data_IF_002148723720
#
_entry.id   IF_002148723720
#
_cell.length_a   1.000
_cell.length_b   1.000
_cell.length_c   1.000
_cell.angle_alpha   90.00
_cell.angle_beta   90.00
_cell.angle_gamma   90.00
#
_symmetry.space_group_name_H-M   'P 1'
#
loop_
_entity.id
_entity.type
_entity.pdbx_description
1 polymer ?
#
# COMPACT_ATOMS: atom_id res chain seq x y z
N UNK A 1 -62.93 -49.97 55.40
CA UNK A 1 -61.80 -49.13 56.18
C UNK A 1 -60.33 -49.81 55.14
N UNK A 2 -60.86 -51.09 54.52
CA UNK A 2 -59.63 -51.21 53.41
C UNK A 2 -59.31 -51.03 52.07
N UNK A 3 -60.67 -50.10 51.86
CA UNK A 3 -60.57 -49.19 50.21
C UNK A 3 -59.42 -48.29 50.52
N UNK A 4 -59.66 -47.73 51.71
CA UNK A 4 -58.44 -46.47 52.67
C UNK A 4 -57.25 -46.81 52.05
N UNK A 5 -57.13 -47.83 52.82
CA UNK A 5 -55.17 -48.90 52.80
C UNK A 5 -54.82 -49.14 51.32
N UNK A 6 -56.04 -49.25 50.34
CA UNK A 6 -55.65 -49.69 48.66
C UNK A 6 -55.26 -48.55 48.21
N UNK A 7 -56.23 -47.17 48.41
CA UNK A 7 -55.92 -46.03 47.71
C UNK A 7 -54.41 -45.69 48.51
N UNK A 8 -54.40 -45.34 49.25
CA UNK A 8 -52.91 -45.06 50.10
C UNK A 8 -51.83 -45.79 49.78
N UNK A 9 -51.72 -46.93 49.47
CA UNK A 9 -51.08 -47.35 48.74
C UNK A 9 -50.49 -47.30 46.88
N UNK A 10 -51.71 -46.78 46.57
CA UNK A 10 -51.96 -47.14 45.30
C UNK A 10 -50.97 -45.24 45.10
N UNK A 11 -51.58 -44.37 45.89
CA UNK A 11 -51.02 -43.02 46.06
C UNK A 11 -49.90 -42.81 46.17
N UNK A 12 -48.69 -43.81 46.89
CA UNK A 12 -47.89 -44.04 47.36
C UNK A 12 -47.24 -44.15 46.08
N UNK A 13 -47.52 -45.53 45.89
CA UNK A 13 -46.45 -46.04 44.48
C UNK A 13 -46.65 -45.17 43.27
N UNK A 14 -48.34 -44.32 43.01
CA UNK A 14 -47.56 -43.19 42.14
C UNK A 14 -46.80 -41.94 42.27
N UNK A 15 -46.97 -41.54 43.59
CA UNK A 15 -46.14 -40.53 43.84
C UNK A 15 -44.64 -40.74 43.56
N UNK A 16 -43.93 -42.17 44.30
CA UNK A 16 -42.64 -42.78 43.58
C UNK A 16 -42.29 -42.81 42.25
N UNK A 17 -43.28 -43.07 41.72
CA UNK A 17 -43.20 -43.13 40.54
C UNK A 17 -43.16 -42.10 39.69
N UNK A 18 -43.43 -40.81 39.99
CA UNK A 18 -43.64 -39.24 39.85
C UNK A 18 -42.46 -38.85 40.27
N UNK A 19 -42.10 -39.53 41.45
CA UNK A 19 -40.50 -39.05 41.94
C UNK A 19 -39.28 -39.17 40.89
N UNK A 20 -38.92 -41.03 40.44
CA UNK A 20 -38.18 -41.38 39.97
C UNK A 20 -38.79 -40.44 38.41
N UNK A 21 -39.69 -40.55 37.60
CA UNK A 21 -39.75 -39.63 36.61
C UNK A 21 -39.43 -38.51 36.66
N UNK A 22 -39.54 -37.69 37.98
CA UNK A 22 -38.82 -36.19 37.95
C UNK A 22 -37.49 -36.58 38.17
N UNK A 23 -36.82 -37.13 38.46
CA UNK A 23 -35.19 -37.29 38.71
C UNK A 23 -34.89 -37.81 37.15
N UNK A 24 -35.38 -38.66 36.02
CA UNK A 24 -35.22 -39.28 35.51
C UNK A 24 -35.27 -37.95 34.07
N UNK A 25 -35.68 -36.41 34.78
CA UNK A 25 -36.18 -35.90 33.67
C UNK A 25 -35.35 -35.06 34.17
N UNK A 26 -34.38 -34.63 35.28
CA UNK A 26 -33.55 -34.13 36.10
C UNK A 26 -32.03 -34.29 35.27
N UNK A 27 -31.76 -35.52 35.48
CA UNK A 27 -30.75 -36.00 35.15
C UNK A 27 -29.99 -35.97 33.61
N UNK A 28 -31.27 -35.75 32.73
CA UNK A 28 -31.42 -35.62 31.44
C UNK A 28 -31.19 -34.51 31.09
N UNK A 29 -31.83 -33.52 31.75
CA UNK A 29 -31.92 -32.04 31.61
C UNK A 29 -30.13 -31.31 32.34
N UNK A 30 -29.30 -32.26 33.10
CA UNK A 30 -28.16 -31.76 33.42
C UNK A 30 -27.43 -32.35 32.38
N UNK A 31 -27.58 -33.59 31.99
CA UNK A 31 -26.85 -33.71 30.52
C UNK A 31 -26.56 -32.59 29.53
N UNK A 32 -28.05 -32.42 29.25
CA UNK A 32 -28.29 -31.32 28.18
C UNK A 32 -27.62 -29.64 28.51
N UNK A 33 -27.64 -29.14 29.90
CA UNK A 33 -27.20 -28.34 30.38
C UNK A 33 -25.37 -28.18 30.36
N UNK A 34 -24.88 -29.06 30.32
CA UNK A 34 -23.13 -29.55 30.32
C UNK A 34 -23.17 -29.27 28.45
N UNK A 35 -23.69 -29.71 27.70
CA UNK A 35 -23.71 -29.71 26.47
C UNK A 35 -24.46 -28.02 25.72
N UNK A 36 -24.73 -27.55 26.50
CA UNK A 36 -25.13 -26.36 26.34
C UNK A 36 -24.33 -25.39 26.32
N UNK A 37 -23.68 -25.24 27.68
CA UNK A 37 -22.31 -24.45 28.40
C UNK A 37 -21.42 -25.02 27.45
N UNK A 38 -21.01 -26.06 27.23
CA UNK A 38 -19.58 -25.92 26.07
C UNK A 38 -20.12 -25.23 24.84
N UNK A 39 -21.17 -25.19 24.47
CA UNK A 39 -21.46 -24.72 23.08
C UNK A 39 -21.56 -23.42 23.06
N UNK A 40 -22.07 -22.71 24.09
CA UNK A 40 -21.88 -21.00 24.26
C UNK A 40 -20.34 -20.94 24.65
N UNK A 41 -19.28 -21.88 24.96
CA UNK A 41 -18.19 -21.27 25.55
C UNK A 41 -17.36 -21.03 24.14
N UNK A 42 -17.97 -22.36 23.15
CA UNK A 42 -16.88 -22.38 21.40
C UNK A 42 -17.60 -21.24 20.79
N UNK A 43 -18.95 -20.91 21.37
CA UNK A 43 -19.54 -19.39 20.37
C UNK A 43 -18.34 -18.24 20.95
N UNK A 44 -18.43 -18.05 22.22
CA UNK A 44 -17.90 -17.18 22.66
C UNK A 44 -16.17 -16.95 22.18
N UNK A 45 -15.58 -18.26 22.37
CA UNK A 45 -14.12 -18.06 21.64
C UNK A 45 -14.36 -18.08 20.03
N UNK A 46 -15.14 -18.70 19.48
CA UNK A 46 -15.20 -18.02 17.87
C UNK A 46 -15.75 -16.78 17.58
N UNK A 47 -16.59 -16.09 18.57
CA UNK A 47 -16.82 -14.54 18.52
C UNK A 47 -15.56 -13.98 18.56
N UNK A 48 -14.93 -13.80 19.99
CA UNK A 48 -13.41 -13.57 19.97
C UNK A 48 -12.40 -13.84 18.68
N UNK A 49 -12.48 -15.01 18.14
CA UNK A 49 -11.32 -15.10 16.83
C UNK A 49 -11.95 -14.14 16.14
N UNK A 50 -13.21 -14.03 15.58
CA UNK A 50 -13.86 -13.34 14.64
C UNK A 50 -13.74 -11.92 15.04
N UNK A 51 -13.53 -11.13 16.28
CA UNK A 51 -13.31 -9.96 16.41
C UNK A 51 -11.97 -9.91 16.47
N UNK A 52 -10.24 -10.61 16.62
CA UNK A 52 -9.06 -10.18 16.41
C UNK A 52 -8.56 -10.55 14.93
N UNK A 53 -9.80 -11.32 13.89
CA UNK A 53 -9.42 -11.13 12.76
C UNK A 53 -10.07 -10.42 11.92
N UNK A 54 -11.22 -9.92 12.18
CA UNK A 54 -11.50 -8.37 11.73
C UNK A 54 -10.59 -7.05 12.37
N UNK A 55 -9.97 -6.88 13.69
CA UNK A 55 -8.99 -6.35 13.97
C UNK A 55 -7.73 -6.39 13.14
N UNK A 56 -7.83 -7.52 13.09
CA UNK A 56 -6.30 -7.89 11.85
C UNK A 56 -6.62 -7.58 10.65
N UNK A 57 -7.94 -7.63 9.91
CA UNK A 57 -7.72 -7.52 8.61
C UNK A 57 -8.28 -5.83 8.24
N UNK A 58 -8.70 -4.92 8.93
CA UNK A 58 -8.59 -3.89 9.22
C UNK A 58 -7.36 -2.92 9.19
N UNK A 59 -6.65 -3.53 10.49
CA UNK A 59 -4.77 -3.21 10.15
C UNK A 59 -3.73 -3.22 9.02
N UNK A 60 -4.64 -4.64 8.25
CA UNK A 60 -3.74 -4.67 7.14
C UNK A 60 -4.46 -4.17 5.83
N UNK A 61 -5.97 -4.28 5.57
CA UNK A 61 -6.50 -2.96 5.10
C UNK A 61 -6.11 -1.72 4.82
N UNK A 62 -6.14 -0.75 6.70
CA UNK A 62 -5.20 0.43 6.53
C UNK A 62 -3.82 0.72 6.19
N UNK A 63 -2.79 -0.55 6.23
CA UNK A 63 -1.35 -0.41 5.85
C UNK A 63 -1.29 -0.54 4.10
N UNK A 64 -2.18 -1.24 3.37
CA UNK A 64 -2.16 -1.79 2.42
C UNK A 64 -2.75 -0.51 1.35
N UNK A 65 -3.49 0.28 1.74
CA UNK A 65 -4.16 1.75 1.27
C UNK A 65 -3.04 2.94 1.34
N UNK A 66 -2.05 2.69 2.20
CA UNK A 66 -1.48 3.89 2.71
C UNK A 66 -0.10 3.47 2.13
N UNK A 67 0.40 2.12 1.69
CA UNK A 67 1.12 1.90 1.22
C UNK A 67 1.00 1.55 -0.46
N UNK A 68 -0.40 1.50 -0.88
CA UNK A 68 -0.70 1.58 -2.52
C UNK A 68 -0.91 3.72 -2.41
N UNK A 69 -1.29 4.33 -1.96
CA UNK A 69 -0.70 5.57 -2.02
C UNK A 69 0.38 6.02 -2.37
N UNK A 70 1.43 5.74 -0.97
CA UNK A 70 2.72 5.88 -1.08
C UNK A 70 3.41 5.28 -2.50
N UNK A 71 3.10 4.41 -3.02
CA UNK A 71 3.22 3.61 -4.59
C UNK A 71 3.04 4.87 -5.67
N UNK A 72 1.38 5.38 -5.20
CA UNK A 72 1.50 5.65 -6.49
C UNK A 72 1.92 7.38 -6.43
N UNK A 73 1.54 7.53 -5.77
CA UNK A 73 3.04 9.73 -5.51
C UNK A 73 4.13 9.11 -5.62
N UNK A 74 4.75 7.89 -5.71
CA UNK A 74 5.89 7.72 -5.92
C UNK A 74 6.35 7.63 -7.87
N UNK A 75 4.98 6.71 -8.18
CA UNK A 75 5.57 6.72 -9.23
C UNK A 75 5.00 7.78 -10.35
N UNK A 76 3.99 8.74 -9.74
CA UNK A 76 3.57 10.00 -10.35
C UNK A 76 5.06 10.62 -10.35
N UNK A 77 5.77 10.94 -9.27
CA UNK A 77 7.37 11.78 -9.08
C UNK A 77 7.93 11.11 -10.05
N UNK A 78 8.08 9.89 -10.38
CA UNK A 78 8.96 9.16 -11.47
C UNK A 78 8.85 9.43 -12.70
N UNK A 79 7.09 9.42 -13.29
CA UNK A 79 6.78 9.92 -14.37
C UNK A 79 6.73 11.26 -14.98
N UNK A 80 6.82 12.06 -13.88
CA UNK A 80 7.12 13.76 -14.02
C UNK A 80 8.95 13.55 -14.32
N UNK A 81 9.65 13.05 -13.53
CA UNK A 81 10.61 12.87 -13.64
C UNK A 81 11.13 12.67 -15.17
N UNK A 82 10.94 11.62 -15.66
CA UNK A 82 11.03 10.88 -17.40
C UNK A 82 10.83 12.22 -17.85
N UNK A 83 9.47 12.18 -17.91
CA UNK A 83 9.13 13.36 -18.77
C UNK A 83 9.71 14.39 -18.68
N UNK A 84 10.25 15.77 -17.82
CA UNK A 84 10.88 16.39 -17.43
C UNK A 84 12.42 16.08 -18.30
N UNK A 85 12.76 15.16 -18.34
CA UNK A 85 14.24 14.54 -18.66
C UNK A 85 13.73 14.01 -20.36
N UNK A 86 12.99 13.41 -20.48
CA UNK A 86 12.64 13.49 -21.99
C UNK A 86 12.47 14.66 -22.97
N UNK A 87 12.01 15.74 -22.53
CA UNK A 87 11.69 17.42 -22.76
C UNK A 87 13.20 17.87 -23.40
N UNK A 88 13.90 17.71 -22.10
CA UNK A 88 15.50 18.50 -21.67
C UNK A 88 16.49 17.91 -23.13
N UNK A 89 15.94 16.79 -23.05
CA UNK A 89 16.80 15.70 -23.86
C UNK A 89 16.53 16.18 -25.30
N UNK A 90 14.92 16.38 -25.86
CA UNK A 90 14.99 17.11 -27.13
C UNK A 90 15.12 18.47 -27.32
N UNK A 91 15.19 19.14 -26.27
CA UNK A 91 15.66 20.45 -26.19
C UNK A 91 17.35 20.51 -26.85
N UNK A 92 18.05 19.50 -26.18
CA UNK A 92 19.47 19.21 -26.21
C UNK A 92 19.81 19.11 -27.87
N UNK A 93 19.06 18.08 -28.40
CA UNK A 93 18.95 17.74 -29.54
C UNK A 93 18.75 18.57 -30.65
N UNK A 94 17.71 19.58 -30.54
CA UNK A 94 17.11 20.44 -31.45
C UNK A 94 18.70 21.63 -31.56
N UNK A 95 19.22 22.37 -30.28
CA UNK A 95 19.76 23.25 -30.17
C UNK A 95 21.32 22.77 -30.57
N UNK A 96 21.69 21.69 -30.57
CA UNK A 96 22.72 21.02 -30.83
C UNK A 96 22.96 21.13 -32.72
N UNK A 97 21.06 20.58 -33.52
CA UNK A 97 20.99 20.78 -34.81
C UNK A 97 21.29 22.09 -35.35
N UNK A 98 20.91 22.90 -34.93
CA UNK A 98 20.70 24.66 -34.59
C UNK A 98 22.37 25.10 -35.11
N UNK A 99 22.70 24.23 -33.86
CA UNK A 99 24.66 24.50 -34.17
C UNK A 99 25.18 24.12 -35.12
N UNK A 100 24.91 23.04 -35.66
CA UNK A 100 25.83 22.15 -36.99
C UNK A 100 25.19 23.43 -37.74
N UNK A 101 23.85 23.49 -38.00
CA UNK A 101 23.47 24.38 -39.22
C UNK A 101 24.18 25.68 -39.30
N UNK A 102 23.97 26.02 -38.17
CA UNK A 102 24.97 27.66 -38.15
C UNK A 102 26.20 27.37 -38.28
N UNK A 103 26.89 26.47 -37.74
CA UNK A 103 28.25 26.41 -37.90
C UNK A 103 28.46 26.18 -39.81
N UNK A 104 27.84 25.27 -40.23
CA UNK A 104 27.67 25.00 -42.02
C UNK A 104 27.35 26.55 -42.57
N UNK A 105 26.58 27.15 -41.83
CA UNK A 105 26.33 28.59 -42.83
C UNK A 105 27.46 29.51 -43.04
N UNK A 106 27.62 29.46 -41.55
CA UNK A 106 29.01 30.68 -41.60
C UNK A 106 30.59 30.11 -41.78
N UNK A 107 30.68 28.70 -42.43
CA UNK A 107 31.73 28.43 -43.20
C UNK A 107 31.71 28.68 -44.93
N UNK A 108 30.37 28.32 -45.32
CA UNK A 108 29.99 28.43 -46.34
C UNK A 108 29.88 30.45 -46.97
N UNK A 109 29.45 31.09 -45.75
CA UNK A 109 29.83 32.57 -45.70
C UNK A 109 31.01 32.99 -45.87
N UNK A 110 31.96 32.36 -44.94
CA UNK A 110 32.95 32.44 -44.97
C UNK A 110 34.25 32.18 -46.04
N UNK A 111 33.92 30.78 -46.78
CA UNK A 111 34.43 30.77 -47.92
C UNK A 111 33.72 31.34 -48.92
N UNK A 112 33.20 32.06 -49.38
CA UNK A 112 32.27 32.81 -50.18
C UNK A 112 32.85 34.71 -50.01
N UNK A 113 33.57 34.84 -48.29
CA UNK A 113 34.25 35.97 -48.44
C UNK A 113 33.49 36.75 -47.44
N UNK A 114 32.24 36.82 -47.63
CA UNK A 114 31.37 37.44 -46.92
C UNK A 114 31.21 37.32 -45.41
N UNK A 115 31.86 38.20 -44.44
CA UNK A 115 31.62 38.24 -43.42
C UNK A 115 30.30 38.98 -43.28
N UNK A 116 29.30 38.07 -42.57
CA UNK A 116 27.60 38.42 -42.85
C UNK A 116 27.55 38.23 -40.96
N UNK A 117 27.59 39.19 -40.21
CA UNK A 117 27.17 39.72 -38.73
C UNK A 117 25.82 39.49 -38.24
N UNK A 118 24.66 39.22 -39.33
CA UNK A 118 23.60 38.52 -38.94
C UNK A 118 24.19 37.15 -38.65
N UNK A 119 24.75 36.45 -39.32
CA UNK A 119 25.43 34.97 -38.95
C UNK A 119 26.19 34.64 -38.12
N UNK A 120 26.74 35.15 -37.72
CA UNK A 120 27.53 35.43 -36.53
C UNK A 120 26.98 35.68 -35.37
N UNK A 121 26.09 36.49 -35.53
CA UNK A 121 24.86 36.65 -34.54
C UNK A 121 23.96 35.25 -33.99
N UNK A 122 23.62 34.64 -35.23
CA UNK A 122 23.15 33.58 -34.79
C UNK A 122 23.73 32.64 -34.72
N UNK A 123 24.71 32.11 -34.89
CA UNK A 123 25.70 31.11 -34.42
C UNK A 123 25.54 31.69 -33.09
N UNK A 124 26.05 32.91 -32.43
CA UNK A 124 26.32 32.79 -31.22
C UNK A 124 25.02 32.65 -30.28
N UNK A 125 23.62 33.12 -30.38
CA UNK A 125 22.62 32.50 -30.13
C UNK A 125 22.41 31.18 -30.06
N UNK A 126 23.02 30.20 -31.34
CA UNK A 126 22.49 28.97 -31.03
C UNK A 126 23.84 28.20 -29.92
N UNK A 127 24.53 29.07 -30.02
CA UNK A 127 25.42 28.29 -28.87
C UNK A 127 25.58 28.74 -27.32
N UNK A 128 24.61 29.87 -27.25
CA UNK A 128 24.18 30.00 -25.85
C UNK A 128 22.78 29.33 -25.96
N UNK A 129 22.23 28.93 -26.39
CA UNK A 129 21.13 28.15 -26.64
C UNK A 129 21.54 26.30 -26.50
N UNK A 130 22.43 26.36 -26.80
CA UNK A 130 23.00 25.08 -26.73
C UNK A 130 23.88 24.45 -25.03
N UNK A 131 24.45 25.77 -24.64
CA UNK A 131 25.13 25.86 -23.35
C UNK A 131 23.89 26.13 -21.98
N UNK A 132 22.95 26.18 -22.47
CA UNK A 132 21.51 26.59 -21.96
C UNK A 132 21.12 25.06 -21.51
N UNK A 133 21.19 24.26 -22.97
CA UNK A 133 20.21 23.34 -22.84
C UNK A 133 20.94 22.09 -22.21
N UNK A 134 22.64 21.72 -22.46
CA UNK A 134 23.40 21.08 -21.82
C UNK A 134 23.45 21.42 -20.14
N UNK A 135 23.74 22.47 -19.88
CA UNK A 135 23.36 23.06 -18.04
C UNK A 135 22.04 22.61 -17.57
N UNK A 136 21.10 22.79 -18.71
CA UNK A 136 19.58 22.25 -17.73
C UNK A 136 19.62 20.61 -17.58
N UNK A 137 20.19 20.24 -19.00
CA UNK A 137 20.04 18.24 -19.02
C UNK A 137 21.09 18.11 -17.58
N UNK A 138 22.39 18.58 -17.24
CA UNK A 138 23.02 18.26 -16.18
C UNK A 138 22.34 18.55 -15.34
N UNK A 139 21.67 19.22 -14.69
CA UNK A 139 21.03 19.53 -13.97
C UNK A 139 19.72 18.73 -13.58
N UNK A 140 19.17 18.18 -13.99
CA UNK A 140 18.17 17.36 -14.23
C UNK A 140 18.86 15.66 -14.26
N UNK A 141 19.86 15.92 -14.88
CA UNK A 141 20.77 14.81 -14.23
C UNK A 141 20.96 14.16 -12.90
N UNK A 142 21.73 15.73 -12.47
CA UNK A 142 21.89 15.89 -11.15
C UNK A 142 20.89 15.95 -9.65
N UNK A 143 19.55 16.23 -10.26
CA UNK A 143 18.54 16.10 -9.54
C UNK A 143 17.90 14.67 -9.35
N UNK A 144 18.09 13.88 -10.52
CA UNK A 144 17.87 12.60 -10.51
C UNK A 144 18.63 11.63 -9.53
N UNK A 145 19.91 11.98 -9.63
CA UNK A 145 20.86 11.19 -8.64
C UNK A 145 20.83 11.26 -7.34
N UNK A 146 20.53 12.47 -7.07
CA UNK A 146 20.24 13.16 -5.58
C UNK A 146 18.67 12.71 -5.08
N UNK A 147 17.66 12.24 -5.71
CA UNK A 147 16.39 11.96 -5.76
C UNK A 147 16.82 10.35 -5.48
N UNK A 148 17.37 9.41 -6.14
CA UNK A 148 17.92 8.11 -6.11
C UNK A 148 18.50 8.44 -4.86
N UNK A 149 19.71 8.94 -4.48
CA UNK A 149 20.04 8.65 -3.14
C UNK A 149 19.79 8.76 -2.18
N UNK A 150 18.69 10.10 -2.06
CA UNK A 150 17.75 10.13 -0.98
C UNK A 150 16.24 9.11 -0.70
N UNK A 151 15.85 8.52 -1.69
CA UNK A 151 15.76 7.02 -1.95
C UNK A 151 16.66 6.07 -0.71
N UNK A 152 17.44 6.00 -1.69
CA UNK A 152 18.31 4.95 -0.59
C UNK A 152 18.89 5.07 1.12
N UNK A 153 19.24 6.38 1.02
CA UNK A 153 19.39 6.81 2.37
C UNK A 153 17.79 6.35 3.43
N UNK A 154 16.71 7.03 2.89
CA UNK A 154 15.25 6.54 2.80
C UNK A 154 15.22 5.06 3.78
N UNK A 155 14.85 4.25 2.83
CA UNK A 155 14.93 2.56 3.20
C UNK A 155 16.19 2.27 3.75
N UNK A 156 17.43 2.78 3.91
CA UNK A 156 18.42 2.35 4.64
C UNK A 156 17.75 2.87 6.24
N UNK A 157 17.41 3.65 6.57
CA UNK A 157 16.86 4.17 7.89
C UNK A 157 15.38 3.29 8.44
N UNK A 158 14.45 2.58 7.46
CA UNK A 158 13.43 2.15 7.46
C UNK A 158 13.66 0.63 8.04
N UNK A 159 14.92 0.07 7.25
CA UNK A 159 14.85 -1.49 7.44
C UNK A 159 16.15 -1.37 8.65
N UNK A 160 16.13 -0.34 9.35
CA UNK A 160 16.54 -0.46 11.33
C UNK A 160 15.46 -0.68 12.02
N UNK A 161 15.21 -2.25 12.64
CA UNK A 161 14.08 -2.37 12.99
C UNK A 161 14.91 -1.78 14.69
N UNK A 162 14.03 -0.88 14.99
CA UNK A 162 14.06 -0.45 16.51
C UNK A 162 14.15 -1.91 17.26
N UNK A 163 15.31 -2.42 17.28
CA UNK A 163 16.09 -3.49 18.34
C UNK A 163 15.91 -3.45 19.80
N UNK A 164 14.88 -3.93 20.64
CA UNK A 164 15.12 -3.35 21.93
C UNK A 164 16.25 -3.75 22.87
N UNK A 165 16.71 -2.92 23.68
CA UNK A 165 17.67 -2.81 24.48
C UNK A 165 16.88 -2.33 25.88
#
# INVERSE_FOLDING_TARGET
MNDIEAVQQRITAALDRVKQGLEAVADRGGTDAEGLAALQQELADEKLAGEQLEARLKSVLEKQQSESEADEAAQKTRDEAVAKLDAELQSLRQANQQLRENNQALREANAAGLADAQLINAGQQAELEALRADHAAGRAEADAVLADLGQIISQDNETTPAGDA
#
